data_IF_247829602114
#
_entry.id   IF_247829602114
#
_cell.length_a   1.000
_cell.length_b   1.000
_cell.length_c   1.000
_cell.angle_alpha   90.00
_cell.angle_beta   90.00
_cell.angle_gamma   90.00
#
_symmetry.space_group_name_H-M   'P 1'
#
loop_
_entity.id
_entity.type
_entity.pdbx_description
1 polymer ?
#
# COMPACT_ATOMS: atom_id res chain seq x y z
N UNK A 1 -0.83 -5.92 1.74
CA UNK A 1 -1.89 -5.44 3.08
C UNK A 1 -0.54 -5.21 4.10
N UNK A 2 0.13 -4.98 3.90
CA UNK A 2 0.79 -4.36 5.26
C UNK A 2 1.16 -5.51 6.33
N UNK A 3 1.16 -6.67 6.40
CA UNK A 3 1.39 -7.36 7.66
C UNK A 3 2.77 -7.72 7.72
N UNK A 4 3.69 -6.86 7.44
CA UNK A 4 5.35 -6.95 6.95
C UNK A 4 5.94 -6.65 9.03
N UNK A 5 6.81 -7.67 8.92
CA UNK A 5 7.55 -7.18 10.23
C UNK A 5 8.98 -5.80 9.73
N UNK A 6 8.99 -5.03 10.31
CA UNK A 6 9.86 -3.53 10.23
C UNK A 6 11.02 -3.66 11.70
N UNK A 7 12.04 -3.15 11.06
CA UNK A 7 13.32 -2.68 12.01
C UNK A 7 13.01 -1.14 12.27
N UNK A 8 12.42 -1.22 13.55
CA UNK A 8 11.96 0.26 14.53
C UNK A 8 13.30 0.91 14.67
N UNK A 9 13.36 2.07 14.28
CA UNK A 9 14.68 2.92 14.57
C UNK A 9 14.56 3.02 15.90
N UNK A 10 15.62 2.46 17.04
CA UNK A 10 15.12 3.13 18.61
C UNK A 10 14.76 4.43 19.04
N UNK A 11 15.38 5.48 18.45
CA UNK A 11 15.40 6.53 18.25
C UNK A 11 13.70 7.36 18.00
N UNK A 12 13.39 6.45 16.42
CA UNK A 12 11.66 6.69 16.69
C UNK A 12 10.77 5.71 17.46
N UNK A 13 11.27 5.16 17.99
CA UNK A 13 10.71 4.18 18.76
C UNK A 13 10.16 5.35 20.03
N UNK A 14 11.41 5.47 20.82
CA UNK A 14 11.79 6.20 21.94
C UNK A 14 11.06 7.79 21.82
N UNK A 15 11.18 8.43 20.79
CA UNK A 15 11.05 9.92 20.55
C UNK A 15 9.50 10.01 20.45
N UNK A 16 8.79 8.90 19.65
CA UNK A 16 7.58 9.04 19.00
C UNK A 16 6.45 8.14 19.81
N UNK A 17 6.83 7.13 20.36
CA UNK A 17 5.31 6.20 20.34
C UNK A 17 5.61 6.09 22.06
N UNK A 18 7.07 6.44 22.63
CA UNK A 18 6.78 6.77 24.66
C UNK A 18 6.87 8.26 24.59
N UNK A 19 6.86 9.21 23.63
CA UNK A 19 6.55 10.54 24.04
C UNK A 19 5.09 11.27 24.16
N UNK A 20 4.93 11.08 25.55
CA UNK A 20 3.56 11.61 25.63
C UNK A 20 2.89 13.12 24.71
N UNK A 21 4.12 13.61 24.19
CA UNK A 21 3.85 15.14 23.11
C UNK A 21 3.16 14.79 21.97
N UNK A 22 3.88 13.20 21.49
CA UNK A 22 3.15 12.72 20.18
C UNK A 22 2.34 11.44 20.56
N UNK A 23 1.71 11.22 21.60
CA UNK A 23 0.90 9.91 21.43
C UNK A 23 0.00 10.54 21.87
N UNK A 24 -0.54 11.60 22.93
CA UNK A 24 -2.03 12.02 23.84
C UNK A 24 -3.01 13.06 23.10
N UNK A 25 -1.98 13.21 21.67
CA UNK A 25 -3.19 13.91 20.77
C UNK A 25 -3.96 12.80 19.60
N UNK A 26 -5.09 12.66 19.83
CA UNK A 26 -5.65 11.72 18.88
C UNK A 26 -6.40 12.47 17.40
N UNK A 27 -6.20 13.64 17.32
CA UNK A 27 -6.25 14.87 15.93
C UNK A 27 -5.47 16.60 15.73
N UNK A 28 -4.26 15.59 15.41
CA UNK A 28 -3.34 16.88 15.66
C UNK A 28 -3.58 18.00 14.65
N UNK A 29 -5.01 18.26 14.67
CA UNK A 29 -5.33 19.50 13.31
C UNK A 29 -5.27 21.03 13.50
N UNK A 30 -5.42 20.92 14.77
CA UNK A 30 -5.25 22.35 15.34
C UNK A 30 -3.94 23.10 15.05
N UNK A 31 -3.94 24.41 14.30
CA UNK A 31 -2.95 24.84 13.28
C UNK A 31 -2.28 25.88 14.75
N UNK A 32 -2.60 25.61 16.07
CA UNK A 32 -2.56 26.53 17.07
C UNK A 32 -1.86 25.95 17.89
N UNK A 33 -1.84 24.87 17.89
CA UNK A 33 -1.08 24.04 19.26
C UNK A 33 -0.39 22.92 18.43
N UNK A 34 -0.42 22.52 17.26
CA UNK A 34 0.04 21.19 16.50
C UNK A 34 0.94 21.55 15.57
N UNK A 35 1.36 22.61 15.26
CA UNK A 35 2.30 23.12 14.46
C UNK A 35 3.65 21.88 14.04
N UNK A 36 4.70 21.45 14.91
CA UNK A 36 5.24 20.33 14.82
C UNK A 36 5.04 18.97 14.24
N UNK A 37 3.31 18.72 14.53
CA UNK A 37 2.39 17.77 14.06
C UNK A 37 2.11 17.87 12.72
N UNK A 38 1.53 19.30 12.22
CA UNK A 38 0.90 19.29 10.77
C UNK A 38 2.26 18.72 9.95
N UNK A 39 3.50 19.65 10.01
CA UNK A 39 4.79 19.67 9.40
C UNK A 39 5.29 18.37 9.55
N UNK A 40 5.29 17.38 10.04
CA UNK A 40 5.15 15.79 10.07
C UNK A 40 4.46 15.33 8.99
N UNK A 41 3.23 15.50 8.92
CA UNK A 41 2.11 15.14 7.96
C UNK A 41 2.30 15.71 6.65
N UNK A 42 2.84 16.95 6.93
CA UNK A 42 3.31 17.32 5.71
C UNK A 42 4.43 16.72 4.72
N UNK A 43 5.21 16.10 5.68
CA UNK A 43 7.12 15.29 5.28
C UNK A 43 6.22 14.08 4.88
N UNK A 44 5.38 13.19 5.44
CA UNK A 44 4.32 12.16 5.17
C UNK A 44 3.53 12.23 3.77
N UNK A 45 2.93 13.66 3.40
CA UNK A 45 2.55 13.87 1.93
C UNK A 45 3.49 14.12 0.97
N UNK A 46 4.77 14.48 1.29
CA UNK A 46 5.28 14.82 0.43
C UNK A 46 5.95 13.44 0.37
N UNK A 47 6.93 12.41 1.09
CA UNK A 47 7.35 11.02 1.04
C UNK A 47 6.41 10.29 -0.31
N UNK A 48 5.13 10.49 0.39
CA UNK A 48 3.68 9.68 -0.63
C UNK A 48 3.81 9.67 -1.85
N UNK A 49 3.95 11.40 -2.52
CA UNK A 49 4.13 11.66 -3.73
C UNK A 49 5.69 11.57 -4.50
N UNK A 50 6.56 11.67 -4.12
CA UNK A 50 7.76 11.27 -4.66
C UNK A 50 8.14 9.74 -4.39
N UNK A 51 7.36 8.92 -3.85
CA UNK A 51 7.51 7.59 -4.18
C UNK A 51 6.86 6.97 -5.03
N UNK A 52 5.38 7.71 -5.23
CA UNK A 52 4.38 7.18 -6.12
C UNK A 52 4.21 7.78 -7.41
N UNK A 53 5.18 9.11 -7.20
CA UNK A 53 5.03 9.72 -8.76
C UNK A 53 4.21 10.39 -9.12
N UNK A 54 2.87 10.62 -8.36
CA UNK A 54 1.45 11.46 -7.77
C UNK A 54 1.65 12.80 -7.31
N UNK A 55 0.66 13.88 -8.19
CA UNK A 55 0.93 15.25 -7.65
C UNK A 55 0.84 15.23 -5.87
N UNK A 56 -0.47 14.72 -5.52
CA UNK A 56 -1.02 15.14 -4.36
C UNK A 56 -1.20 13.76 -3.54
N UNK A 57 -0.83 14.19 -2.06
CA UNK A 57 -1.29 12.85 -1.31
C UNK A 57 -1.81 13.31 -0.26
N UNK A 58 -3.17 12.86 1.05
CA UNK A 58 -3.21 12.87 1.83
C UNK A 58 -2.56 13.16 2.99
N UNK A 59 -3.15 13.03 4.36
CA UNK A 59 -2.77 12.66 5.11
C UNK A 59 -2.25 11.40 6.03
N UNK A 60 -3.10 10.98 5.87
CA UNK A 60 -3.21 9.47 5.74
C UNK A 60 -4.80 8.85 5.80
N UNK A 61 -5.03 7.69 5.44
CA UNK A 61 -6.14 6.93 6.13
C UNK A 61 -5.93 5.66 6.74
N UNK A 62 -7.50 4.88 6.55
CA UNK A 62 -6.74 3.91 7.59
C UNK A 62 -6.13 2.88 7.61
N UNK A 63 -6.36 1.93 6.67
CA UNK A 63 -5.85 0.69 5.87
C UNK A 63 -6.57 1.17 3.95
N UNK A 64 -5.51 -0.33 3.59
CA UNK A 64 -5.73 -0.24 1.91
C UNK A 64 -6.91 -0.51 1.45
N UNK A 65 -7.82 -1.68 2.24
CA UNK A 65 -9.00 -1.61 2.11
C UNK A 65 -10.01 -0.34 1.81
N UNK A 66 -9.95 0.13 2.88
CA UNK A 66 -10.40 1.38 2.99
C UNK A 66 -10.06 2.23 2.10
N UNK A 67 -9.03 2.25 1.93
CA UNK A 67 -8.46 3.46 0.74
C UNK A 67 -8.89 3.18 -0.84
N UNK A 68 -9.15 1.90 -1.08
CA UNK A 68 -9.44 1.05 -2.40
C UNK A 68 -11.03 1.69 -2.67
N UNK A 69 -11.46 1.25 -1.51
CA UNK A 69 -12.89 1.91 -1.54
C UNK A 69 -13.58 3.27 -1.77
N UNK A 70 -12.72 4.25 -1.35
CA UNK A 70 -12.64 5.50 -1.21
C UNK A 70 -12.14 5.94 -2.70
N UNK A 71 -11.01 5.32 -3.24
CA UNK A 71 -11.09 5.38 -5.04
C UNK A 71 -11.99 5.02 -5.57
N UNK A 72 -12.65 3.65 -5.61
CA UNK A 72 -14.13 3.14 -6.05
C UNK A 72 -14.53 4.80 -6.24
N UNK A 73 -15.61 5.25 -4.84
CA UNK A 73 -16.13 6.48 -4.71
C UNK A 73 -15.36 7.41 -4.90
N UNK A 74 -14.47 8.14 -5.65
CA UNK A 74 -13.88 8.76 -6.20
C UNK A 74 -13.86 8.70 -7.46
N UNK A 75 -13.85 7.47 -7.92
CA UNK A 75 -13.69 6.91 -9.62
C UNK A 75 -15.30 7.63 -10.05
N UNK A 76 -16.52 6.91 -9.46
CA UNK A 76 -17.95 7.36 -9.33
C UNK A 76 -18.08 8.60 -9.41
N UNK A 77 -17.53 9.28 -8.53
CA UNK A 77 -18.14 10.98 -8.19
C UNK A 77 -17.49 11.77 -9.30
N UNK A 78 -16.21 11.31 -9.98
CA UNK A 78 -15.58 11.40 -11.06
C UNK A 78 -16.68 11.90 -12.37
N UNK A 79 -17.22 10.59 -12.60
CA UNK A 79 -17.85 10.44 -14.60
C UNK A 79 -18.91 10.35 -13.93
N UNK A 80 -19.68 9.63 -12.76
CA UNK A 80 -20.76 9.23 -12.65
C UNK A 80 -21.39 7.63 -13.00
N UNK A 81 -20.39 7.09 -14.00
CA UNK A 81 -20.56 5.64 -14.35
C UNK A 81 -20.97 4.22 -12.97
N UNK A 82 -21.56 3.53 -12.87
CA UNK A 82 -21.62 2.57 -12.05
C UNK A 82 -20.87 1.08 -11.81
N UNK A 83 -20.20 1.13 -13.04
CA UNK A 83 -19.45 -0.03 -12.96
C UNK A 83 -17.80 0.13 -12.67
N UNK A 84 -16.93 -1.15 -12.38
CA UNK A 84 -15.94 -0.76 -11.53
C UNK A 84 -15.07 -1.89 -11.99
N UNK A 85 -13.70 -2.10 -12.26
CA UNK A 85 -13.32 -3.33 -12.06
C UNK A 85 -12.29 -3.18 -11.37
N UNK A 86 -12.06 -4.73 -10.67
CA UNK A 86 -11.79 -4.71 -9.87
C UNK A 86 -10.36 -5.96 -10.20
N UNK A 87 -9.07 -5.73 -10.41
CA UNK A 87 -8.21 -6.95 -10.53
C UNK A 87 -8.20 -8.17 -9.42
N UNK A 88 -9.13 -9.37 -9.76
CA UNK A 88 -9.24 -10.66 -8.60
C UNK A 88 -7.54 -10.96 -8.03
N UNK A 89 -6.38 -10.69 -8.40
CA UNK A 89 -5.00 -10.48 -7.70
C UNK A 89 -4.74 -9.50 -7.60
N UNK A 90 -5.72 -8.24 -6.67
CA UNK A 90 -5.89 -7.44 -5.62
C UNK A 90 -6.07 -8.52 -4.39
N UNK A 91 -5.24 -7.77 -2.95
CA UNK A 91 -5.37 -8.48 -1.91
C UNK A 91 -7.06 -9.04 -1.66
N UNK A 92 -7.49 -10.00 -1.36
CA UNK A 92 -8.69 -10.26 -0.81
C UNK A 92 -9.32 -9.28 -0.17
N UNK A 93 -8.69 -9.32 1.34
CA UNK A 93 -9.77 -8.45 1.73
C UNK A 93 -9.67 -6.91 1.47
N UNK A 94 -8.91 -6.32 0.52
CA UNK A 94 -9.39 -5.17 -0.51
C UNK A 94 -10.49 -5.83 -1.05
N UNK A 95 -10.13 -6.58 -1.64
CA UNK A 95 -11.69 -6.55 -2.84
C UNK A 95 -12.70 -6.95 -1.69
N UNK A 96 -12.72 -7.19 -0.67
CA UNK A 96 -13.87 -7.62 0.00
C UNK A 96 -14.59 -6.41 0.44
N UNK A 97 -13.39 -5.13 0.80
CA UNK A 97 -14.25 -3.67 1.46
C UNK A 97 -14.50 -2.88 0.35
N UNK A 98 -13.71 -3.17 -1.30
CA UNK A 98 -14.15 -2.60 -2.50
C UNK A 98 -15.65 -2.93 -2.68
N UNK A 99 -16.36 -4.23 -2.38
CA UNK A 99 -17.02 -4.77 -2.86
C UNK A 99 -18.78 -4.60 -1.32
N UNK A 100 -17.97 -4.31 -0.34
CA UNK A 100 -18.98 -4.24 0.71
C UNK A 100 -19.50 -2.31 0.37
N UNK A 101 -18.38 -1.90 0.23
CA UNK A 101 -18.46 -0.07 0.26
C UNK A 101 -19.37 -0.29 -1.00
N UNK A 102 -18.96 -0.89 -2.62
CA UNK A 102 -19.79 -0.60 -3.35
C UNK A 102 -21.37 -0.85 -3.84
N UNK A 103 -21.85 -1.82 -2.81
CA UNK A 103 -23.09 -2.42 -2.73
C UNK A 103 -24.41 -1.40 -2.46
N UNK A 104 -23.57 -0.37 -0.94
CA UNK A 104 -24.27 0.57 -0.67
C UNK A 104 -24.17 1.66 -1.35
N UNK A 105 -23.57 2.08 -2.41
CA UNK A 105 -23.33 2.93 -2.76
C UNK A 105 -24.05 2.77 -4.65
N UNK A 106 -24.48 1.53 -4.47
CA UNK A 106 -25.19 1.16 -5.74
C UNK A 106 -24.19 1.28 -7.47
N UNK A 107 -22.66 1.14 -6.83
CA UNK A 107 -21.84 0.63 -7.86
C UNK A 107 -21.25 -0.97 -7.99
N UNK A 108 -21.36 -1.24 -9.63
CA UNK A 108 -20.90 -2.45 -9.92
C UNK A 108 -20.03 -2.67 -9.76
N UNK A 109 -19.25 -3.56 -9.09
CA UNK A 109 -17.72 -3.89 -9.60
C UNK A 109 -18.18 -5.53 -9.62
N UNK A 110 -16.85 -5.51 -11.15
CA UNK A 110 -16.80 -6.71 -11.86
C UNK A 110 -15.15 -7.02 -11.52
N UNK A 111 -15.27 -8.41 -11.19
CA UNK A 111 -13.82 -9.72 -10.64
C UNK A 111 -13.42 -9.60 -12.22
N UNK A 112 -12.42 -9.00 -12.97
CA UNK A 112 -11.96 -9.26 -14.45
C UNK A 112 -10.14 -9.41 -14.61
N UNK A 113 -9.48 -9.62 -15.29
CA UNK A 113 -7.78 -10.01 -15.12
C UNK A 113 -7.73 -8.88 -16.39
N UNK A 114 -6.88 -8.19 -16.12
CA UNK A 114 -6.52 -6.95 -17.45
C UNK A 114 -7.01 -6.76 -18.62
N UNK A 115 -6.80 -8.75 -19.12
CA UNK A 115 -6.79 -8.39 -20.65
C UNK A 115 -8.41 -8.33 -20.88
N UNK A 116 -9.13 -9.10 -19.61
CA UNK A 116 -10.42 -9.65 -19.87
C UNK A 116 -11.22 -8.03 -19.94
N UNK A 117 -11.08 -6.85 -19.40
CA UNK A 117 -11.31 -5.59 -18.89
C UNK A 117 -11.84 -5.11 -20.23
N UNK A 118 -12.99 -4.51 -20.74
CA UNK A 118 -14.03 -4.44 -21.81
C UNK A 118 -14.46 -2.73 -21.17
N UNK A 119 -13.80 -2.17 -22.09
CA UNK A 119 -14.05 -0.58 -21.89
C UNK A 119 -14.83 0.41 -22.61
N UNK A 120 -15.05 -0.61 -23.41
CA UNK A 120 -15.83 -0.37 -24.95
C UNK A 120 -16.98 0.27 -24.98
N UNK A 121 -18.26 0.10 -23.66
CA UNK A 121 -19.53 0.35 -23.50
C UNK A 121 -19.29 2.00 -22.90
N UNK A 122 -18.00 2.56 -22.23
CA UNK A 122 -17.68 3.59 -21.45
C UNK A 122 -18.80 3.99 -20.48
N UNK A 123 -19.21 2.90 -19.57
CA UNK A 123 -19.89 2.87 -18.33
C UNK A 123 -19.37 2.32 -17.32
N UNK A 124 -18.19 2.07 -17.52
CA UNK A 124 -16.92 1.85 -16.56
C UNK A 124 -16.20 3.35 -15.69
N UNK A 125 -16.79 3.14 -13.97
CA UNK A 125 -16.19 4.72 -13.69
C UNK A 125 -14.65 4.46 -13.45
N UNK A 126 -13.81 3.53 -13.00
CA UNK A 126 -12.53 3.12 -12.84
C UNK A 126 -11.98 1.61 -13.28
N UNK A 127 -10.88 2.06 -13.03
CA UNK A 127 -10.42 0.03 -12.52
C UNK A 127 -9.44 -0.32 -11.46
N UNK A 128 -9.35 -0.94 -10.45
CA UNK A 128 -8.40 -1.07 -9.77
C UNK A 128 -7.26 -2.28 -9.59
N UNK A 129 -5.94 -2.68 -10.12
CA UNK A 129 -5.33 -3.14 -9.94
C UNK A 129 -4.34 -3.16 -8.65
N UNK A 130 -3.40 -4.02 -8.58
CA UNK A 130 -2.69 -4.50 -7.29
C UNK A 130 -1.23 -4.50 -7.77
N UNK A 131 0.20 -3.69 -7.61
CA UNK A 131 1.49 -3.93 -8.02
C UNK A 131 2.29 -3.77 -6.78
N UNK A 132 3.33 -4.93 -6.51
CA UNK A 132 2.79 -6.51 -6.89
C UNK A 132 1.69 -6.61 -6.62
N UNK A 133 1.15 -7.83 -7.25
CA UNK A 133 0.17 -8.58 -6.92
C UNK A 133 0.06 -9.18 -5.64
N UNK A 134 -1.39 -9.73 -5.36
CA UNK A 134 -1.10 -10.67 -4.30
C UNK A 134 -0.59 -11.89 -4.40
N UNK A 135 -0.42 -12.02 -5.51
CA UNK A 135 0.80 -13.72 -6.03
C UNK A 135 2.29 -13.15 -6.01
N UNK A 136 2.61 -11.62 -5.78
CA UNK A 136 3.94 -11.47 -6.16
C UNK A 136 4.39 -11.24 -7.01
N UNK A 137 3.37 -11.55 -8.22
CA UNK A 137 4.01 -10.75 -9.52
C UNK A 137 4.05 -8.90 -9.80
N UNK A 138 5.02 -8.93 -10.60
CA UNK A 138 5.37 -7.96 -11.01
C UNK A 138 4.94 -7.54 -12.52
N UNK A 139 3.87 -6.60 -12.53
CA UNK A 139 3.39 -7.07 -14.46
C UNK A 139 3.25 -5.13 -14.48
N UNK A 140 3.51 -4.55 -15.97
CA UNK A 140 3.51 -3.23 -16.45
C UNK A 140 1.72 -3.18 -17.06
N UNK A 141 1.30 -2.41 -16.33
CA UNK A 141 0.27 -1.98 -16.67
C UNK A 141 0.01 -0.90 -17.34
N UNK A 142 0.73 -0.37 -18.32
CA UNK A 142 0.82 0.96 -19.20
C UNK A 142 -0.51 0.93 -20.19
N UNK A 143 -0.59 -0.87 -20.87
CA UNK A 143 -1.53 -0.61 -21.59
C UNK A 143 -2.92 -0.80 -21.15
N UNK A 144 -2.87 -1.37 -20.24
CA UNK A 144 -4.40 -1.43 -19.31
C UNK A 144 -4.67 0.23 -18.87
N UNK A 145 -3.84 1.16 -18.48
CA UNK A 145 -3.89 2.79 -18.04
C UNK A 145 -4.41 3.30 -19.07
N UNK A 146 -4.11 3.08 -20.21
CA UNK A 146 -4.19 3.96 -21.62
C UNK A 146 -5.38 3.26 -22.12
N UNK A 147 -5.57 1.73 -22.12
CA UNK A 147 -7.58 1.61 -22.76
C UNK A 147 -8.15 2.22 -21.50
N UNK A 148 -8.42 2.46 -20.00
CA UNK A 148 -9.09 2.73 -19.10
C UNK A 148 -8.89 4.56 -19.48
N UNK A 149 -8.00 5.17 -19.85
CA UNK A 149 -7.82 6.11 -20.26
C UNK A 149 -8.67 6.76 -21.64
N UNK A 150 -8.43 6.12 -22.27
CA UNK A 150 -9.46 6.28 -24.15
C UNK A 150 -10.81 6.20 -23.86
N UNK A 151 -11.49 5.30 -23.07
CA UNK A 151 -12.48 4.95 -22.79
C UNK A 151 -13.39 6.73 -20.95
N UNK A 152 -12.56 7.33 -20.79
CA UNK A 152 -12.51 8.08 -19.47
C UNK A 152 -12.84 7.60 -18.41
N UNK A 153 -12.14 6.35 -17.99
CA UNK A 153 -11.85 5.85 -16.90
C UNK A 153 -10.46 6.07 -15.70
N UNK A 154 -11.25 5.81 -14.88
CA UNK A 154 -9.42 6.34 -14.03
C UNK A 154 -8.90 4.86 -13.67
N UNK A 155 -7.62 5.26 -13.50
CA UNK A 155 -6.93 3.95 -13.14
C UNK A 155 -6.06 4.44 -12.03
N UNK A 156 -6.79 3.49 -10.60
CA UNK A 156 -6.42 3.11 -9.50
C UNK A 156 -5.01 2.41 -9.26
N UNK A 157 -4.17 1.83 -8.55
CA UNK A 157 -3.28 1.37 -8.04
C UNK A 157 -2.79 1.56 -7.02
N UNK A 158 -3.27 -0.11 -6.53
CA UNK A 158 -2.79 -0.05 -4.72
C UNK A 158 -1.47 -1.33 -4.99
N UNK A 159 -0.51 -0.47 -4.09
CA UNK A 159 0.90 -0.38 -4.43
C UNK A 159 1.67 -0.55 -2.75
N UNK A 160 2.48 -1.20 -2.99
CA UNK A 160 3.53 -1.16 -1.62
C UNK A 160 5.04 -0.01 -1.58
N UNK A 161 4.65 0.78 -0.83
CA UNK A 161 6.27 1.81 -0.50
C UNK A 161 7.40 1.36 -0.71
N UNK A 162 7.71 0.04 -0.06
CA UNK A 162 9.09 -0.39 -0.06
C UNK A 162 9.24 -0.49 -1.22
N UNK A 163 8.35 -1.47 -2.18
CA UNK A 163 8.85 -2.14 -3.52
C UNK A 163 8.91 -0.97 -4.20
N UNK A 164 8.12 0.22 -4.02
CA UNK A 164 8.42 1.27 -5.36
C UNK A 164 9.65 2.23 -5.56
N UNK A 165 10.72 2.12 -3.94
CA UNK A 165 11.88 1.84 -3.55
C UNK A 165 13.36 2.13 -4.56
N UNK A 166 12.47 0.26 -5.52
CA UNK A 166 13.29 -0.12 -6.77
C UNK A 166 12.49 -0.56 -8.12
N UNK A 167 10.95 -0.51 -8.03
CA UNK A 167 10.30 -0.52 -8.90
C UNK A 167 9.95 0.72 -9.59
N UNK A 168 9.37 0.56 -10.90
CA UNK A 168 8.60 2.18 -11.58
C UNK A 168 7.83 2.77 -10.76
N UNK A 169 7.28 3.78 -10.55
CA UNK A 169 6.38 4.54 -9.91
C UNK A 169 4.87 4.71 -10.53
N UNK A 170 4.26 4.62 -10.12
CA UNK A 170 2.98 4.18 -10.58
C UNK A 170 2.65 5.62 -11.72
N UNK A 171 2.89 6.55 -10.83
CA UNK A 171 3.12 7.85 -11.40
C UNK A 171 3.23 8.26 -12.89
N UNK A 172 4.24 7.59 -13.27
CA UNK A 172 5.45 7.56 -14.20
C UNK A 172 4.51 6.12 -15.57
N UNK A 173 3.76 5.24 -15.20
CA UNK A 173 3.18 4.70 -16.42
C UNK A 173 1.62 5.15 -16.66
N UNK A 174 0.86 6.12 -15.36
CA UNK A 174 0.04 7.38 -16.37
C UNK A 174 -1.55 6.88 -15.05
N UNK A 175 -1.40 5.98 -14.16
CA UNK A 175 -2.25 5.90 -13.00
C UNK A 175 -2.71 7.53 -12.69
N UNK A 176 -4.13 7.47 -12.32
CA UNK A 176 -4.53 8.85 -11.35
C UNK A 176 -4.96 8.48 -9.86
N UNK A 177 -4.59 7.71 -9.44
CA UNK A 177 -4.90 7.14 -8.16
C UNK A 177 -4.01 5.86 -7.52
N UNK A 178 -2.59 6.27 -6.96
CA UNK A 178 -2.12 5.72 -5.93
C UNK A 178 -2.44 5.26 -4.27
N UNK A 179 -2.70 4.01 -4.08
CA UNK A 179 -3.07 3.75 -2.34
C UNK A 179 -2.40 2.65 -2.03
N UNK A 180 -2.01 2.64 -0.36
CA UNK A 180 -1.88 1.20 0.12
C UNK A 180 -1.28 1.46 1.32
N UNK A 181 -0.92 0.46 1.82
CA UNK A 181 -0.50 0.88 3.39
C UNK A 181 1.28 1.19 3.86
N UNK A 182 1.11 1.86 4.16
CA UNK A 182 2.66 2.80 5.08
C UNK A 182 2.94 1.77 6.52
N UNK A 183 2.94 1.02 6.77
CA UNK A 183 2.99 -0.02 7.87
C UNK A 183 4.51 -0.37 7.46
N UNK A 184 4.94 -0.52 6.52
CA UNK A 184 6.28 -1.29 6.31
C UNK A 184 7.29 -0.36 6.84
N UNK A 185 6.58 1.22 6.80
CA UNK A 185 7.95 2.25 7.12
C UNK A 185 7.89 2.02 8.67
N UNK A 186 8.43 1.30 9.20
CA UNK A 186 8.88 0.97 10.19
C UNK A 186 7.59 1.40 11.87
N UNK A 187 6.28 0.85 10.84
CA UNK A 187 5.32 0.67 11.98
C UNK A 187 5.04 -1.19 12.51
N UNK A 188 5.38 -1.03 13.57
CA UNK A 188 5.63 -2.37 14.35
C UNK A 188 4.01 -3.20 14.02
N UNK A 189 4.21 -4.39 14.27
CA UNK A 189 2.68 -5.32 13.77
C UNK A 189 2.02 -4.90 15.06
N UNK A 190 2.12 -4.54 16.35
CA UNK A 190 1.87 -4.34 17.48
C UNK A 190 0.47 -5.28 18.41
N UNK A 191 0.63 -6.80 18.06
CA UNK A 191 -0.80 -7.68 18.34
C UNK A 191 -2.13 -7.27 17.46
N UNK A 192 -2.21 -6.29 16.91
CA UNK A 192 -3.42 -5.61 15.60
C UNK A 192 -3.26 -5.74 14.73
N UNK A 193 -1.84 -5.24 13.80
CA UNK A 193 -1.32 -5.53 12.72
C UNK A 193 -2.01 -3.56 12.04
N UNK A 194 -1.52 -2.61 13.21
CA UNK A 194 -2.00 -1.32 12.77
C UNK A 194 -1.32 -0.81 11.50
N UNK A 195 -2.14 0.04 10.60
CA UNK A 195 -2.11 0.69 9.86
C UNK A 195 -2.31 1.95 9.70
N UNK A 196 -1.19 2.82 8.81
CA UNK A 196 -1.69 4.22 7.88
C UNK A 196 -1.71 3.62 6.42
N UNK A 197 -2.84 3.86 6.05
CA UNK A 197 -3.04 3.68 4.49
C UNK A 197 -2.49 5.49 3.95
N UNK A 198 -1.98 5.42 2.82
CA UNK A 198 -1.79 6.49 1.61
C UNK A 198 -2.86 6.78 0.57
N UNK A 199 -3.03 7.70 0.34
CA UNK A 199 -3.72 7.74 -1.12
C UNK A 199 -3.30 9.57 -1.56
N UNK A 200 -2.43 8.83 -2.81
CA UNK A 200 -2.01 9.95 -3.69
C UNK A 200 -2.99 9.94 -4.91
N UNK A 201 -3.03 11.29 -5.48
CA UNK A 201 -3.32 11.37 -6.75
C UNK A 201 -2.86 12.38 -7.64
N UNK A 202 -3.63 12.74 -8.69
CA UNK A 202 -2.94 13.96 -9.71
C UNK A 202 -3.84 14.83 -9.36
N UNK A 203 -3.19 15.57 -9.50
CA UNK A 203 -3.58 17.34 -9.20
C UNK A 203 -4.91 17.88 -9.73
N UNK A 204 -5.62 17.18 -10.57
CA UNK A 204 -6.97 17.45 -11.20
C UNK A 204 -7.90 16.49 -10.04
N UNK A 205 -7.66 15.58 -9.31
CA UNK A 205 -8.26 14.62 -8.71
C UNK A 205 -8.51 15.67 -7.60
N UNK A 206 -7.43 15.95 -6.78
CA UNK A 206 -7.33 16.66 -5.55
C UNK A 206 -8.57 17.42 -4.58
N UNK A 207 -9.49 18.13 -5.42
CA UNK A 207 -10.76 18.33 -4.45
C UNK A 207 -11.74 16.98 -4.30
N UNK A 208 -11.42 16.38 -4.76
CA UNK A 208 -12.15 14.98 -4.90
C UNK A 208 -11.36 13.92 -3.94
N UNK A 209 -10.01 13.71 -3.59
CA UNK A 209 -9.90 13.44 -2.71
C UNK A 209 -10.12 13.05 -0.88
N UNK A 210 -10.36 11.48 -0.56
CA UNK A 210 -10.90 11.77 0.74
C UNK A 210 -9.49 11.89 1.77
N UNK A 211 -9.84 12.17 3.22
CA UNK A 211 -9.73 12.44 4.01
C UNK A 211 -8.72 14.08 4.44
N UNK A 212 -7.88 13.89 5.62
CA UNK A 212 -7.21 15.41 5.71
C UNK A 212 -6.17 15.39 4.83
N UNK A 213 -5.75 17.25 4.71
CA UNK A 213 -4.41 17.34 3.96
C UNK A 213 -3.83 18.53 4.29
N UNK A 214 -2.62 18.90 4.53
CA UNK A 214 -2.39 19.99 5.06
C UNK A 214 -1.53 20.14 4.35
N UNK A 215 -1.80 22.02 4.38
CA UNK A 215 -0.58 22.70 3.27
C UNK A 215 0.07 23.87 4.12
N UNK A 216 0.82 24.97 3.49
CA UNK A 216 1.20 25.72 3.92
C UNK A 216 1.11 27.43 3.89
N UNK A 217 0.87 28.30 4.61
CA UNK A 217 0.20 29.52 4.68
C UNK A 217 0.96 30.20 5.62
N UNK A 218 0.40 31.69 5.39
CA UNK A 218 1.40 32.44 6.13
C UNK A 218 0.68 32.99 7.31
N UNK A 219 1.24 33.49 8.49
CA UNK A 219 0.05 34.13 9.79
C UNK A 219 0.12 35.26 9.49
N UNK A 220 -0.52 36.18 10.56
CA UNK A 220 -0.47 37.61 10.28
C UNK A 220 1.01 38.37 10.62
N UNK A 221 2.16 37.83 11.15
CA UNK A 221 3.50 38.09 10.53
C UNK A 221 4.03 38.58 9.74
N UNK A 222 3.52 37.04 8.55
CA UNK A 222 4.12 37.07 7.40
C UNK A 222 4.79 35.81 7.60
N UNK A 223 4.91 35.04 9.01
CA UNK A 223 5.82 33.65 9.20
C UNK A 223 5.22 32.45 8.14
N UNK A 224 5.91 31.33 7.70
CA UNK A 224 5.15 29.98 7.46
C UNK A 224 4.83 29.37 8.40
N UNK A 225 3.76 28.81 8.32
CA UNK A 225 2.94 28.12 8.96
C UNK A 225 2.22 27.25 8.72
N UNK A 226 1.88 25.63 8.92
CA UNK A 226 0.86 24.87 8.53
C UNK A 226 -0.64 24.92 8.69
N UNK A 227 -1.19 23.99 8.26
CA UNK A 227 -2.65 23.62 8.47
C UNK A 227 -3.05 23.02 7.69
N UNK A 228 -4.46 22.86 8.18
CA UNK A 228 -5.26 21.52 7.29
C UNK A 228 -5.74 22.36 5.71
N UNK A 229 -6.26 22.56 4.51
CA UNK A 229 -6.26 22.78 3.24
C UNK A 229 -7.40 22.25 2.61
N UNK A 230 -7.68 22.82 2.02
CA UNK A 230 -9.43 22.25 0.88
C UNK A 230 -10.60 21.86 1.87
N UNK A 231 -10.57 22.03 2.79
CA UNK A 231 -11.59 21.94 4.01
C UNK A 231 -13.35 21.54 3.83
N UNK A 232 -13.05 22.44 2.79
CA UNK A 232 -14.61 22.71 2.47
C UNK A 232 -15.21 21.28 1.52
N UNK A 233 -14.25 20.25 1.68
CA UNK A 233 -14.82 18.78 1.06
C UNK A 233 -15.26 17.43 2.21
N UNK A 234 -15.42 18.45 3.56
CA UNK A 234 -15.21 17.80 4.57
C UNK A 234 -16.74 17.27 5.36
N UNK A 235 -16.97 16.72 6.00
CA UNK A 235 -18.14 16.23 6.49
C UNK A 235 -18.77 17.38 8.00
N UNK A 236 -17.37 17.89 8.08
CA UNK A 236 -17.98 18.83 9.29
C UNK A 236 -17.87 20.37 8.82
N UNK A 237 -18.08 20.77 8.02
CA UNK A 237 -17.88 21.94 6.53
C UNK A 237 -19.02 21.77 6.20
N UNK A 238 -19.42 20.87 5.04
CA UNK A 238 -20.65 20.59 4.34
C UNK A 238 -20.75 18.92 4.18
N UNK A 239 -21.94 18.95 5.58
CA UNK A 239 -22.49 17.43 5.94
C UNK A 239 -23.28 16.78 4.59
N UNK A 240 -23.87 17.43 4.31
CA UNK A 240 -24.32 16.44 3.08
C UNK A 240 -23.43 16.51 1.58
N UNK A 241 -22.61 17.39 1.20
CA UNK A 241 -21.76 17.29 0.44
C UNK A 241 -20.20 16.91 0.83
N UNK A 242 -19.69 16.56 1.43
CA UNK A 242 -18.68 15.65 1.97
C UNK A 242 -18.25 15.05 0.68
N UNK A 243 -17.23 14.68 0.06
CA UNK A 243 -16.54 13.66 -0.52
C UNK A 243 -16.33 12.23 0.06
N UNK A 244 -15.98 12.58 1.35
CA UNK A 244 -15.95 11.31 2.24
C UNK A 244 -16.44 11.57 3.91
N UNK A 245 -16.79 10.69 4.58
CA UNK A 245 -17.21 10.67 5.96
C UNK A 245 -16.05 10.18 6.69
N UNK A 246 -14.89 10.34 6.26
CA UNK A 246 -13.46 9.87 6.97
C UNK A 246 -13.08 11.28 7.96
N UNK A 247 -13.18 10.95 9.31
CA UNK A 247 -13.57 12.51 10.67
C UNK A 247 -11.95 12.43 10.49
N UNK A 248 -11.03 11.02 10.81
CA UNK A 248 -9.83 10.76 11.63
C UNK A 248 -8.91 10.03 10.80
N UNK A 249 -8.01 10.50 10.90
CA UNK A 249 -6.75 9.44 10.09
C UNK A 249 -5.54 8.68 10.92
N UNK A 250 -4.59 8.28 10.81
CA UNK A 250 -3.78 7.17 11.40
C UNK A 250 -2.42 8.23 11.27
N UNK A 251 -2.90 9.37 12.50
CA UNK A 251 -1.46 10.66 12.39
C UNK A 251 -0.70 9.82 13.11
N UNK A 252 -0.42 9.26 14.46
CA UNK A 252 0.68 8.66 14.80
C UNK A 252 1.29 7.95 13.77
N UNK A 253 0.37 7.14 13.26
CA UNK A 253 1.70 5.75 12.82
C UNK A 253 1.96 6.92 11.16
N UNK A 254 1.43 7.45 10.65
CA UNK A 254 1.38 8.42 9.61
C UNK A 254 2.95 9.34 9.99
N UNK A 255 3.05 9.49 11.09
CA UNK A 255 3.73 10.49 11.69
C UNK A 255 5.51 9.70 11.78
N UNK A 256 5.15 8.40 11.86
CA UNK A 256 6.24 7.32 12.40
C UNK A 256 6.67 7.05 10.94
N UNK A 257 5.93 6.67 10.15
CA UNK A 257 6.17 6.10 8.64
C UNK A 257 7.05 7.25 8.03
N UNK A 258 7.23 8.49 8.12
CA UNK A 258 7.40 9.72 7.78
C UNK A 258 8.82 9.92 8.30
N UNK A 259 9.41 9.67 9.43
CA UNK A 259 10.40 9.84 10.03
C UNK A 259 11.12 8.58 10.21
N UNK A 260 10.44 7.47 9.74
CA UNK A 260 11.10 6.33 9.38
C UNK A 260 12.04 6.71 8.00
N UNK A 261 11.24 7.23 7.01
CA UNK A 261 12.18 7.76 5.31
C UNK A 261 12.60 9.09 5.76
N UNK A 262 12.46 9.82 7.00
CA UNK A 262 13.56 10.66 7.19
C UNK A 262 14.96 10.01 7.78
N UNK A 263 14.61 9.36 8.57
CA UNK A 263 15.81 8.16 9.33
C UNK A 263 17.33 7.87 8.47
N UNK A 264 16.22 7.06 7.47
CA UNK A 264 17.14 6.40 6.36
C UNK A 264 17.36 6.99 5.24
N UNK A 265 16.62 8.10 4.98
CA UNK A 265 16.49 8.46 3.43
C UNK A 265 16.71 7.57 2.53
N UNK A 266 16.91 8.36 1.09
CA UNK A 266 16.35 7.59 0.08
C UNK A 266 17.10 6.26 -0.02
N UNK A 267 18.72 6.56 -0.22
CA UNK A 267 19.67 5.27 -0.12
C UNK A 267 19.14 4.41 1.00
N UNK A 268 18.82 4.74 1.83
CA UNK A 268 18.42 4.07 3.07
C UNK A 268 17.03 2.92 2.93
N UNK A 269 15.93 3.52 2.59
CA UNK A 269 14.99 2.83 1.45
C UNK A 269 15.51 2.26 0.61
N UNK A 270 16.20 2.59 -0.03
CA UNK A 270 16.44 1.69 -1.61
C UNK A 270 17.61 0.15 -1.20
N UNK A 271 18.29 0.88 0.11
CA UNK A 271 19.41 -0.63 0.27
C UNK A 271 17.88 -1.49 1.24
N UNK A 272 16.78 -1.17 1.99
CA UNK A 272 15.91 -2.60 2.58
C UNK A 272 15.40 -2.87 1.56
N UNK A 273 14.97 -2.17 0.89
CA UNK A 273 14.15 -2.75 -0.71
C UNK A 273 14.96 -3.67 -1.19
N UNK A 274 16.24 -3.51 -1.83
CA UNK A 274 17.34 -4.08 -1.86
C UNK A 274 17.40 -5.36 -1.42
N UNK A 275 17.74 -5.26 -0.32
CA UNK A 275 17.93 -6.28 0.63
C UNK A 275 17.03 -7.61 0.90
N UNK A 276 15.73 -7.08 0.83
CA UNK A 276 14.54 -7.96 0.87
C UNK A 276 14.33 -8.40 0.05
N UNK A 277 14.70 -7.90 -1.84
CA UNK A 277 14.39 -8.37 -2.98
C UNK A 277 15.82 -9.67 -3.24
N UNK A 278 17.22 -9.25 -2.59
CA UNK A 278 17.83 -10.29 -2.55
C UNK A 278 17.38 -11.44 -2.15
N UNK A 279 17.36 -11.38 -0.69
CA UNK A 279 16.57 -12.74 -0.35
C UNK A 279 16.04 -13.45 -0.44
N UNK A 280 15.21 -12.98 -1.43
CA UNK A 280 13.85 -13.68 -2.39
C UNK A 280 14.50 -14.14 -3.23
N UNK A 281 15.55 -13.06 -3.92
CA UNK A 281 16.39 -14.03 -5.41
C UNK A 281 16.74 -14.92 -5.10
N UNK A 282 18.16 -15.54 -3.34
CA UNK A 282 18.85 -16.50 -3.28
C UNK A 282 17.54 -17.39 -2.36
N UNK A 283 16.01 -17.47 -2.30
CA UNK A 283 15.33 -18.23 -1.97
C UNK A 283 14.58 -19.02 -3.09
N UNK A 284 14.31 -17.90 -4.08
CA UNK A 284 14.07 -18.45 -5.35
C UNK A 284 14.90 -19.85 -6.11
N UNK A 285 16.29 -19.16 -6.28
CA UNK A 285 17.23 -20.14 -7.26
C UNK A 285 17.09 -21.62 -5.97
N UNK A 286 17.18 -21.40 -4.62
CA UNK A 286 17.06 -22.58 -3.93
C UNK A 286 16.12 -23.19 -4.45
N UNK A 287 14.97 -22.63 -4.37
CA UNK A 287 13.73 -23.59 -4.59
C UNK A 287 13.75 -24.31 -5.94
N UNK A 288 14.41 -23.17 -7.07
CA UNK A 288 14.22 -23.65 -8.30
C UNK A 288 15.21 -25.07 -8.78
N UNK A 289 16.40 -25.03 -7.88
CA UNK A 289 17.37 -26.06 -8.12
C UNK A 289 17.11 -27.37 -7.34
N UNK A 290 15.91 -27.20 -5.93
CA UNK A 290 15.32 -27.76 -5.54
C UNK A 290 13.94 -28.87 -6.51
N UNK A 291 13.50 -28.16 -7.53
CA UNK A 291 12.35 -28.83 -8.19
C UNK A 291 11.03 -28.19 -8.09
N UNK A 292 11.53 -27.45 -7.42
CA UNK A 292 9.85 -26.27 -6.87
C UNK A 292 10.14 -25.29 -8.35
N UNK A 293 8.57 -24.93 -8.77
CA UNK A 293 8.54 -24.20 -9.69
C UNK A 293 7.62 -22.43 -9.58
N UNK A 294 8.17 -21.85 -9.41
CA UNK A 294 7.93 -20.20 -9.59
C UNK A 294 6.86 -20.09 -10.49
N UNK A 295 5.66 -19.50 -10.02
CA UNK A 295 4.66 -19.05 -11.08
C UNK A 295 4.80 -17.91 -11.79
N UNK A 296 5.74 -16.80 -11.49
CA UNK A 296 6.54 -15.80 -11.96
C UNK A 296 7.49 -15.59 -11.74
N UNK A 297 8.35 -15.03 -12.79
CA UNK A 297 9.82 -14.72 -13.05
C UNK A 297 9.81 -13.21 -12.70
N UNK A 298 8.82 -12.45 -12.40
CA UNK A 298 9.42 -10.75 -11.84
C UNK A 298 8.92 -11.00 -10.69
N UNK A 299 8.97 -10.55 -9.92
CA UNK A 299 8.77 -10.18 -8.08
C UNK A 299 9.77 -9.31 -7.43
N UNK A 300 8.52 -8.95 -6.11
CA UNK A 300 9.49 -8.04 -4.89
C UNK A 300 10.12 -9.15 -3.84
N UNK A 301 9.19 -9.70 -3.40
CA UNK A 301 9.32 -9.91 -1.96
C UNK A 301 8.49 -11.00 -1.47
N UNK A 302 7.45 -11.62 -2.82
CA UNK A 302 7.01 -12.53 -2.72
C UNK A 302 6.51 -13.34 -3.62
N UNK A 303 7.49 -14.90 -3.45
CA UNK A 303 7.24 -15.82 -4.55
C UNK A 303 5.92 -16.61 -4.09
N UNK A 304 5.09 -17.07 -5.34
CA UNK A 304 3.96 -18.24 -5.17
C UNK A 304 4.57 -19.04 -6.21
N UNK A 305 4.52 -20.44 -5.11
CA UNK A 305 5.00 -21.41 -5.78
C UNK A 305 4.74 -22.77 -5.94
N UNK A 306 4.45 -23.81 -6.93
CA UNK A 306 4.28 -25.01 -7.31
C UNK A 306 5.08 -26.10 -6.64
N UNK A 307 4.80 -27.07 -5.61
CA UNK A 307 5.62 -27.85 -4.86
C UNK A 307 5.79 -28.77 -5.79
N UNK A 308 7.29 -29.04 -6.03
CA UNK A 308 7.54 -30.24 -6.82
C UNK A 308 7.82 -31.51 -6.17
N UNK A 309 7.45 -31.90 -4.48
CA UNK A 309 6.84 -32.73 -3.30
C UNK A 309 6.02 -32.22 -3.15
N UNK A 310 5.37 -33.01 -2.11
CA UNK A 310 4.19 -33.02 -1.31
C UNK A 310 3.70 -31.83 -0.26
N UNK A 311 3.11 -30.70 -1.13
CA UNK A 311 2.54 -29.49 0.16
C UNK A 311 2.20 -30.14 1.42
N UNK A 312 1.50 -31.12 2.19
CA UNK A 312 1.51 -31.48 3.27
C UNK A 312 2.87 -32.00 3.87
N UNK A 313 3.75 -32.68 3.43
CA UNK A 313 5.25 -32.61 3.77
C UNK A 313 5.76 -31.08 4.19
N UNK A 314 5.67 -30.32 3.18
CA UNK A 314 6.19 -28.84 2.89
C UNK A 314 5.51 -28.41 4.67
N UNK A 315 4.18 -28.23 4.55
CA UNK A 315 3.48 -27.25 5.65
C UNK A 315 4.11 -27.96 6.87
N UNK A 316 3.89 -29.69 7.16
CA UNK A 316 4.46 -30.02 8.61
C UNK A 316 5.80 -29.64 8.65
N UNK A 317 6.62 -29.92 7.76
CA UNK A 317 8.12 -29.08 8.04
C UNK A 317 8.44 -27.49 8.50
N UNK A 318 6.85 -27.07 7.70
CA UNK A 318 7.02 -25.67 8.38
C UNK A 318 6.97 -25.41 9.40
N UNK A 319 5.17 -26.26 10.16
CA UNK A 319 4.86 -26.60 11.73
C UNK A 319 6.18 -26.51 12.42
N UNK A 320 7.36 -27.70 12.15
CA UNK A 320 8.17 -27.44 13.00
C UNK A 320 9.04 -26.50 13.37
N UNK A 321 9.05 -25.62 12.45
CA UNK A 321 9.99 -24.34 12.27
C UNK A 321 8.76 -22.79 12.60
N UNK A 322 7.38 -23.22 12.81
CA UNK A 322 6.91 -22.70 13.46
C UNK A 322 6.32 -21.41 12.24
N UNK A 323 7.20 -21.59 11.01
CA UNK A 323 6.61 -20.63 10.06
C UNK A 323 5.53 -20.99 9.35
N UNK A 324 4.66 -20.00 8.60
CA UNK A 324 3.07 -20.59 8.05
C UNK A 324 3.34 -19.67 6.93
N UNK A 325 2.39 -20.22 5.92
CA UNK A 325 3.00 -20.07 4.28
C UNK A 325 1.38 -19.71 4.22
N UNK A 326 1.19 -19.39 2.98
CA UNK A 326 -0.09 -18.97 2.31
C UNK A 326 -0.56 -20.11 1.27
N UNK A 327 -1.75 -20.79 1.66
CA UNK A 327 -1.88 -21.89 0.79
C UNK A 327 -3.10 -21.35 -0.04
N UNK A 328 -2.47 -21.24 -1.76
CA UNK A 328 -3.84 -21.30 -2.05
C UNK A 328 -4.65 -22.19 -2.87
N UNK A 329 -6.12 -21.61 -3.35
CA UNK A 329 -6.52 -22.67 -3.45
C UNK A 329 -6.61 -23.83 -4.89
N UNK A 330 -5.42 -23.22 -5.77
CA UNK A 330 -5.15 -23.89 -6.73
C UNK A 330 -3.54 -24.91 -6.26
N UNK A 331 -3.72 -24.76 -5.01
CA UNK A 331 -2.73 -25.87 -4.09
C UNK A 331 -1.25 -25.41 -4.11
N UNK A 332 -1.35 -24.09 -5.01
CA UNK A 332 0.38 -23.27 -4.62
C UNK A 332 0.67 -22.53 -3.05
N UNK A 333 1.62 -22.99 -2.86
CA UNK A 333 2.04 -21.82 -1.74
C UNK A 333 2.78 -20.62 -2.11
N UNK A 334 2.54 -19.82 -1.07
CA UNK A 334 3.18 -18.27 -1.00
C UNK A 334 4.14 -17.93 -0.04
N UNK A 335 5.12 -17.41 -0.34
CA UNK A 335 6.00 -17.15 0.77
C UNK A 335 6.15 -15.35 0.29
N UNK A 336 6.31 -14.47 1.40
CA UNK A 336 6.66 -12.89 1.74
C UNK A 336 7.86 -13.14 2.51
N UNK A 337 8.75 -12.46 2.48
CA UNK A 337 9.82 -11.73 3.08
C UNK A 337 9.59 -10.50 3.38
N UNK A 338 10.20 -10.35 4.64
CA UNK A 338 10.29 -8.80 4.87
C UNK A 338 11.66 -8.49 5.23
N UNK A 339 11.50 -7.16 5.99
CA UNK A 339 13.14 -6.35 5.96
C UNK A 339 13.78 -7.26 7.41
N UNK A 340 12.97 -8.20 8.14
CA UNK A 340 13.31 -8.86 9.19
C UNK A 340 14.26 -10.18 9.12
N UNK A 341 14.34 -10.88 8.14
CA UNK A 341 14.18 -11.82 7.16
C UNK A 341 16.21 -11.77 7.59
N UNK A 342 16.34 -13.33 8.24
CA UNK A 342 18.36 -13.32 8.15
C UNK A 342 18.14 -14.43 7.49
N UNK A 343 19.90 -14.86 7.44
CA UNK A 343 20.10 -15.95 6.59
C UNK A 343 19.72 -17.58 7.54
N UNK A 344 19.52 -16.99 9.04
CA UNK A 344 19.04 -18.27 9.65
C UNK A 344 17.39 -18.45 9.19
N UNK A 345 16.79 -17.50 8.96
CA UNK A 345 15.30 -17.86 8.31
C UNK A 345 15.67 -18.08 6.50
N UNK A 346 16.24 -17.97 6.03
CA UNK A 346 16.35 -18.63 5.04
C UNK A 346 16.66 -20.00 4.63
N UNK A 347 17.87 -20.18 5.36
CA UNK A 347 18.00 -21.60 5.84
C UNK A 347 16.90 -22.70 6.33
N UNK A 348 16.03 -22.02 6.96
CA UNK A 348 14.70 -22.64 7.53
C UNK A 348 13.76 -22.86 6.65
N UNK A 349 13.38 -21.94 5.51
CA UNK A 349 12.59 -22.24 4.56
C UNK A 349 13.70 -23.17 3.30
N UNK A 350 14.77 -22.59 2.81
CA UNK A 350 15.36 -24.09 2.02
C UNK A 350 15.33 -25.62 2.80
N UNK A 351 15.46 -25.79 3.69
CA UNK A 351 15.60 -26.68 4.61
C UNK A 351 14.01 -27.45 4.47
N UNK A 352 12.78 -26.34 4.63
CA UNK A 352 11.14 -26.70 4.83
C UNK A 352 11.17 -27.61 3.24
N UNK A 353 11.28 -26.85 2.09
CA UNK A 353 11.70 -27.21 0.97
C UNK A 353 12.45 -28.17 0.32
N UNK A 354 12.98 -28.81 1.23
CA UNK A 354 14.16 -29.87 0.88
C UNK A 354 15.36 -29.35 0.39
N UNK A 355 15.68 -28.41 0.11
CA UNK A 355 16.74 -27.94 -0.57
C UNK A 355 18.20 -28.55 0.29
N UNK A 356 18.95 -28.81 -0.43
CA UNK A 356 20.29 -29.99 0.24
C UNK A 356 20.87 -28.27 0.59
N UNK A 357 21.26 -27.73 1.80
CA UNK A 357 22.03 -27.07 2.23
C UNK A 357 23.65 -27.49 1.21
N UNK A 358 24.36 -26.67 0.85
CA UNK A 358 25.56 -27.14 -0.09
C UNK A 358 26.41 -26.45 1.26
N UNK A 359 26.88 -27.08 1.99
CA UNK A 359 28.12 -26.59 2.71
C UNK A 359 29.07 -26.31 2.57
#
# INVERSE_FOLDING_TARGET
MGYYNCSVPQTILRNLLENSGWITQYTPYQPEVSQGRLESLLNYQTMVCDITGLDMANASLLDEGTAAAEALQLCYRHNKRRKFFVDPRCHPQTIAVVQTRAKYTGVLTELKLPCEMDFSGKDVSGVLFQYPDTEGKVEDFTELVERAHQSGSLACCATDLLALCILRPPGEFGVDIALGSSQRFGVPLGYGGPHAAFFAVRESLVRMMPGRMVGVTRDATGKEVYRLTLQTREQHIRRDKATSNICTAQALLANMAAMFAIYHGSHGLEHIARRVHNATLILSEGLKRAGHQLQHDLFFDTLKIQCGCSVKEVLGRAAQRQINFRLFEDGTLGISLDETVNEKDLDDLLWIFGCESSA
#
